data_IF_634482015528
#
_entry.id   IF_634482015528
#
_cell.length_a   1.000
_cell.length_b   1.000
_cell.length_c   1.000
_cell.angle_alpha   90.00
_cell.angle_beta   90.00
_cell.angle_gamma   90.00
#
_symmetry.space_group_name_H-M   'P 1'
#
loop_
_entity.id
_entity.type
_entity.pdbx_description
1 polymer ?
#
# COMPACT_ATOMS: atom_id res chain seq x y z
N UNK A 1 -7.26 1.49 -0.59
CA UNK A 1 -6.42 0.89 0.03
C UNK A 1 -5.01 0.88 -1.32
N UNK A 2 -3.99 1.39 -0.59
CA UNK A 2 -2.50 1.33 -1.33
C UNK A 2 -1.47 0.40 -1.42
N UNK A 3 -1.07 -0.39 -2.52
CA UNK A 3 -0.42 -1.54 -2.28
C UNK A 3 0.70 -1.86 -3.04
N UNK A 4 1.63 -2.43 -2.99
CA UNK A 4 2.66 -2.84 -3.83
C UNK A 4 3.00 -3.87 -3.73
N UNK A 5 2.93 -4.88 -5.13
CA UNK A 5 2.57 -6.06 -5.76
C UNK A 5 4.34 -6.52 -6.76
N UNK A 6 5.28 -7.64 -6.17
CA UNK A 6 5.80 -7.97 -7.04
C UNK A 6 5.90 -9.85 -7.44
N UNK A 7 6.65 -10.33 -8.29
CA UNK A 7 6.37 -11.30 -8.63
C UNK A 7 6.64 -12.35 -7.59
N UNK A 8 7.30 -11.65 -6.11
CA UNK A 8 7.72 -12.93 -4.68
C UNK A 8 6.45 -12.06 -3.98
N UNK A 9 6.16 -11.07 -3.79
CA UNK A 9 5.31 -10.71 -2.33
C UNK A 9 4.66 -9.73 -2.22
N UNK A 10 3.41 -9.29 -1.99
CA UNK A 10 2.72 -8.20 -1.56
C UNK A 10 2.67 -7.53 -0.17
N UNK A 11 2.42 -6.41 -0.25
CA UNK A 11 2.48 -5.47 0.67
C UNK A 11 0.95 -4.57 0.49
N UNK A 12 0.04 -4.57 1.56
CA UNK A 12 -0.68 -3.62 1.59
C UNK A 12 -1.27 -2.40 2.68
N UNK A 13 -1.40 -1.65 2.14
CA UNK A 13 -1.36 -0.56 3.60
C UNK A 13 -3.05 -0.03 3.28
N UNK A 14 -3.95 0.02 4.22
CA UNK A 14 -4.78 0.53 4.51
C UNK A 14 -5.29 2.17 4.64
N UNK A 15 -4.57 3.40 3.45
CA UNK A 15 -4.94 4.67 4.07
C UNK A 15 -6.19 5.13 5.06
N UNK A 16 -7.22 4.85 4.93
CA UNK A 16 -8.00 5.00 6.35
C UNK A 16 -7.65 4.12 8.13
N UNK A 17 -7.56 3.26 8.01
CA UNK A 17 -6.76 2.74 9.62
C UNK A 17 -5.64 3.03 10.22
N UNK A 18 -4.59 2.42 8.74
CA UNK A 18 -3.51 2.50 9.08
C UNK A 18 -2.99 0.83 8.79
N UNK A 19 -3.54 -0.08 8.85
CA UNK A 19 -3.50 -1.30 8.62
C UNK A 19 -2.63 -1.79 7.71
N UNK A 20 -1.64 -2.49 8.29
CA UNK A 20 -0.70 -3.38 7.20
C UNK A 20 -1.00 -4.73 6.93
N UNK A 21 -0.71 -4.81 5.83
CA UNK A 21 -0.59 -6.73 5.33
C UNK A 21 0.43 -7.07 4.43
N UNK A 22 1.50 -8.45 4.76
CA UNK A 22 1.77 -8.76 3.67
C UNK A 22 1.54 -9.88 3.89
N UNK A 23 1.65 -10.31 2.33
CA UNK A 23 1.97 -11.53 2.01
C UNK A 23 2.95 -12.20 0.82
N UNK A 24 3.80 -13.66 1.44
CA UNK A 24 4.54 -14.15 0.45
C UNK A 24 4.23 -14.85 -0.59
N UNK A 25 4.00 -14.69 -1.71
CA UNK A 25 3.36 -15.18 -3.11
C UNK A 25 4.22 -16.54 -3.67
N UNK A 26 5.19 -16.75 -3.20
CA UNK A 26 6.45 -17.73 -3.63
C UNK A 26 5.56 -19.04 -2.69
N UNK A 27 5.39 -18.77 -1.47
CA UNK A 27 5.06 -19.87 -0.20
C UNK A 27 3.66 -19.96 -0.05
N UNK A 28 2.74 -18.56 -0.31
CA UNK A 28 1.24 -19.05 -0.29
C UNK A 28 0.89 -17.95 -1.41
N UNK A 29 0.93 -18.60 -2.18
CA UNK A 29 -0.11 -17.49 -3.65
C UNK A 29 -1.24 -17.49 -3.45
N UNK A 30 -2.00 -18.11 -2.61
CA UNK A 30 -3.41 -17.99 -2.74
C UNK A 30 -3.76 -16.86 -1.24
N UNK A 31 -2.94 -16.05 -0.70
CA UNK A 31 -2.73 -14.95 -0.08
C UNK A 31 -3.50 -15.40 1.38
N UNK A 32 -3.47 -16.14 1.73
CA UNK A 32 -3.96 -17.05 2.87
C UNK A 32 -3.71 -16.64 4.32
N UNK A 33 -2.14 -16.46 4.61
CA UNK A 33 -1.63 -16.07 5.61
C UNK A 33 -1.17 -14.80 5.12
N UNK A 34 -1.34 -13.36 6.56
CA UNK A 34 -0.90 -12.31 6.95
C UNK A 34 0.43 -12.61 7.62
N UNK A 35 1.60 -12.18 6.71
CA UNK A 35 2.90 -12.37 7.45
C UNK A 35 3.43 -10.91 8.22
N UNK A 36 2.64 -9.55 8.13
CA UNK A 36 2.78 -8.68 8.92
C UNK A 36 4.13 -8.64 10.23
N UNK A 37 3.22 -9.65 11.06
CA UNK A 37 4.05 -10.08 12.11
C UNK A 37 5.32 -10.96 11.88
N UNK A 38 5.61 -11.79 11.03
CA UNK A 38 6.64 -12.27 11.35
C UNK A 38 8.14 -11.37 11.26
N UNK A 39 8.85 -11.52 12.02
CA UNK A 39 10.04 -10.98 12.52
C UNK A 39 10.66 -11.32 11.17
N UNK A 40 10.94 -12.46 10.46
CA UNK A 40 11.63 -13.20 9.85
C UNK A 40 11.46 -12.15 8.23
N UNK A 41 10.66 -11.44 7.82
CA UNK A 41 10.05 -11.10 7.58
C UNK A 41 10.24 -9.31 7.42
N UNK A 42 10.58 -8.73 8.78
CA UNK A 42 10.74 -7.46 9.31
C UNK A 42 11.18 -6.38 7.93
N UNK A 43 12.63 -6.94 7.62
CA UNK A 43 13.54 -6.54 6.84
C UNK A 43 12.65 -6.10 5.27
N UNK A 44 12.20 -7.17 4.97
CA UNK A 44 11.34 -6.57 3.57
C UNK A 44 10.35 -5.98 3.91
N UNK A 45 9.88 -6.11 4.53
CA UNK A 45 8.55 -5.16 4.99
C UNK A 45 8.75 -3.76 4.89
N UNK A 46 9.89 -3.31 5.44
CA UNK A 46 10.17 -2.29 5.50
C UNK A 46 10.95 -1.86 4.65
N UNK A 47 11.72 -2.30 3.32
CA UNK A 47 11.56 -2.16 1.90
C UNK A 47 10.41 -1.59 1.27
N UNK A 48 9.38 -2.37 1.34
CA UNK A 48 8.44 -2.58 0.69
C UNK A 48 7.43 -1.30 1.41
N UNK A 49 7.52 -1.06 2.55
CA UNK A 49 6.72 0.50 3.06
C UNK A 49 7.67 1.43 2.56
N UNK A 50 8.99 1.27 2.21
CA UNK A 50 9.63 2.54 1.82
C UNK A 50 9.47 2.97 0.51
N UNK A 51 9.18 2.06 -0.09
CA UNK A 51 9.27 1.70 -1.85
C UNK A 51 7.45 2.39 -2.15
N UNK A 52 6.85 1.92 -1.39
CA UNK A 52 5.02 2.28 -1.46
C UNK A 52 5.43 3.85 -0.60
N UNK A 53 5.85 4.63 0.02
CA UNK A 53 6.20 6.29 0.91
C UNK A 53 6.98 6.63 -0.57
N UNK A 54 7.70 5.86 -1.36
CA UNK A 54 8.27 6.53 -2.55
C UNK A 54 7.22 7.34 -3.44
N UNK A 55 6.22 5.88 -3.80
CA UNK A 55 5.44 6.09 -4.90
C UNK A 55 4.07 6.82 -4.65
N UNK A 56 4.11 7.16 -3.43
CA UNK A 56 2.74 8.04 -2.80
C UNK A 56 3.27 9.66 -2.65
N UNK A 57 4.83 9.78 -2.25
CA UNK A 57 5.01 11.17 -2.21
C UNK A 57 4.52 12.35 -3.28
N UNK A 58 4.11 12.70 -2.60
CA UNK A 58 3.61 14.41 -3.66
C UNK A 58 2.47 13.92 -4.07
N UNK A 59 1.69 13.05 -3.74
CA UNK A 59 0.32 12.56 -4.28
C UNK A 59 -1.00 13.49 -3.69
N UNK A 60 -1.66 14.09 -4.40
CA UNK A 60 -2.86 15.39 -4.01
C UNK A 60 -3.67 14.07 -2.88
N UNK A 61 -3.17 13.36 -2.62
CA UNK A 61 -4.37 12.63 -1.65
C UNK A 61 -3.42 13.26 0.18
N UNK A 62 -2.55 13.08 -0.34
CA UNK A 62 -1.29 13.62 0.90
C UNK A 62 -1.30 11.67 1.83
N UNK A 63 -0.89 11.12 1.22
CA UNK A 63 -1.10 9.72 2.12
C UNK A 63 0.73 9.97 2.56
N UNK A 64 1.94 10.66 2.01
CA UNK A 64 2.94 10.90 3.05
C UNK A 64 2.74 12.12 3.67
N UNK A 65 3.27 12.47 4.65
CA UNK A 65 3.79 13.68 5.20
C UNK A 65 5.04 12.89 6.14
N UNK A 66 6.25 14.35 5.93
CA UNK A 66 7.43 14.12 6.50
C UNK A 66 7.86 12.85 6.46
N UNK A 67 8.10 12.25 5.43
CA UNK A 67 8.51 10.54 4.30
C UNK A 67 7.58 9.34 5.29
N UNK A 68 6.10 9.61 5.60
CA UNK A 68 6.05 8.23 6.80
C UNK A 68 4.27 8.55 6.16
N UNK A 69 3.30 7.22 6.19
CA UNK A 69 2.49 7.01 5.37
C UNK A 69 1.57 7.81 6.91
N UNK A 70 0.83 8.49 6.02
CA UNK A 70 -0.09 8.40 7.06
C UNK A 70 -1.81 8.58 7.17
N UNK A 71 -2.68 8.08 8.06
CA UNK A 71 -3.76 7.59 7.95
C UNK A 71 -5.10 8.55 8.02
N UNK A 72 -6.29 8.20 7.89
CA UNK A 72 -6.81 8.95 7.30
C UNK A 72 -7.37 9.61 6.00
N UNK A 73 -6.88 8.79 4.85
CA UNK A 73 -6.55 9.54 3.61
C UNK A 73 -7.96 8.94 2.92
N UNK A 74 -8.81 9.17 2.30
CA UNK A 74 -9.71 8.66 0.95
C UNK A 74 -9.11 8.37 0.06
N UNK A 75 -9.29 6.96 -0.90
CA UNK A 75 -8.53 7.21 -1.90
C UNK A 75 -9.23 7.94 -2.96
N UNK A 76 -8.42 8.84 -3.61
CA UNK A 76 -9.27 9.36 -5.38
C UNK A 76 -9.28 8.19 -6.33
N UNK A 77 -9.88 7.72 -6.32
CA UNK A 77 -9.82 6.93 -7.76
C UNK A 77 -10.52 7.90 -8.81
N UNK A 78 -9.28 7.73 -9.73
CA UNK A 78 -9.81 8.81 -10.86
C UNK A 78 -10.56 7.75 -11.39
N UNK A 79 -11.77 7.87 -11.63
CA UNK A 79 -13.13 8.24 -12.29
C UNK A 79 -13.85 9.46 -12.10
N UNK A 80 -12.65 10.70 -13.05
CA UNK A 80 -14.00 11.42 -12.81
C UNK A 80 -13.53 11.89 -14.44
N UNK A 81 -14.53 11.16 -15.27
CA UNK A 81 -14.82 11.97 -16.87
C UNK A 81 -16.42 10.59 -16.97
N UNK A 82 -17.19 11.23 -16.81
CA UNK A 82 -18.06 12.07 -18.42
C UNK A 82 -18.17 13.44 -17.33
N UNK A 83 -17.74 14.19 -18.01
CA UNK A 83 -18.66 15.19 -18.00
C UNK A 83 -19.38 15.04 -19.81
N UNK A 84 -20.51 14.68 -19.53
CA UNK A 84 -21.61 15.41 -20.60
C UNK A 84 -21.55 17.01 -20.61
N UNK A 85 -20.65 17.45 -21.77
CA UNK A 85 -20.28 18.96 -21.87
C UNK A 85 -22.14 18.63 -22.74
N UNK A 86 -22.65 19.89 -22.27
CA UNK A 86 -23.31 20.78 -23.78
C UNK A 86 -24.47 20.03 -24.07
#
# INVERSE_FOLDING_TARGET
VQFMVSSTDKYIWYSGDGREEYFDLVNDPQECRNLIADSKKAARIAQMRARLVQQLTGREEGYVQDGQLVTGRSPRTVLAEAGILG
#
